data_IF_229528715111
#
_entry.id   IF_229528715111
#
_cell.length_a   1.000
_cell.length_b   1.000
_cell.length_c   1.000
_cell.angle_alpha   90.00
_cell.angle_beta   90.00
_cell.angle_gamma   90.00
#
_symmetry.space_group_name_H-M   'P 1'
#
loop_
_entity.id
_entity.type
_entity.pdbx_description
1 polymer ?
#
# COMPACT_ATOMS: atom_id res chain seq x y z
N UNK A 1 -9.58 -27.90 12.49
CA UNK A 1 -9.88 -26.15 13.20
C UNK A 1 -9.84 -25.61 11.64
N UNK A 2 -10.95 -24.98 11.68
CA UNK A 2 -10.56 -23.56 10.36
C UNK A 2 -9.84 -22.84 10.50
N UNK A 3 -9.25 -22.67 9.39
CA UNK A 3 -7.52 -21.99 8.80
C UNK A 3 -8.54 -20.65 8.95
N UNK A 4 -7.84 -20.07 10.13
CA UNK A 4 -8.26 -18.61 10.02
C UNK A 4 -7.95 -17.59 9.08
N UNK A 5 -8.13 -16.82 8.15
CA UNK A 5 -7.57 -16.20 7.53
C UNK A 5 -6.96 -15.03 7.90
N UNK A 6 -7.39 -14.48 8.74
CA UNK A 6 -6.82 -13.40 9.18
C UNK A 6 -5.22 -14.20 9.96
N UNK A 7 -4.85 -14.70 10.42
CA UNK A 7 -3.52 -15.48 10.82
C UNK A 7 -2.54 -15.71 9.55
N UNK A 8 -3.29 -15.99 8.41
CA UNK A 8 -2.34 -16.48 6.71
C UNK A 8 -2.16 -15.26 6.66
N UNK A 9 -3.01 -13.70 6.33
CA UNK A 9 -2.37 -12.60 6.04
C UNK A 9 -1.21 -11.95 7.21
N UNK A 10 -1.81 -12.22 8.47
CA UNK A 10 -0.35 -11.49 9.38
C UNK A 10 0.78 -12.28 8.93
N UNK A 11 0.46 -13.89 8.95
CA UNK A 11 2.01 -14.60 8.39
C UNK A 11 2.43 -14.17 7.02
N UNK A 12 1.88 -13.64 6.07
CA UNK A 12 2.48 -13.36 4.65
C UNK A 12 2.75 -11.91 5.18
N UNK A 13 2.27 -10.95 5.90
CA UNK A 13 2.90 -9.80 6.10
C UNK A 13 4.24 -9.69 6.55
N UNK A 14 4.38 -10.65 7.50
CA UNK A 14 5.45 -11.01 8.14
C UNK A 14 6.16 -11.56 7.39
N UNK A 15 6.24 -12.52 6.28
CA UNK A 15 7.49 -12.61 5.44
C UNK A 15 7.69 -11.90 4.43
N UNK A 16 7.11 -11.21 4.39
CA UNK A 16 6.91 -9.56 3.51
C UNK A 16 7.81 -8.65 4.48
N UNK A 17 7.82 -8.35 5.64
CA UNK A 17 8.33 -7.59 6.08
C UNK A 17 10.03 -8.41 6.25
N UNK A 18 10.35 -9.59 6.59
CA UNK A 18 11.30 -10.10 7.06
C UNK A 18 12.33 -10.55 5.37
N UNK A 19 11.72 -10.86 4.41
CA UNK A 19 12.32 -11.06 3.57
C UNK A 19 12.73 -9.82 2.64
N UNK A 20 13.99 -9.56 2.36
CA UNK A 20 14.61 -8.74 1.30
C UNK A 20 14.38 -8.42 0.21
N UNK A 21 14.33 -9.52 -0.47
CA UNK A 21 14.33 -9.46 -1.70
C UNK A 21 12.80 -8.79 -3.33
N UNK A 22 11.93 -7.95 -1.77
CA UNK A 22 11.43 -7.18 -2.90
C UNK A 22 11.75 -6.17 -4.12
N UNK A 23 10.94 -6.20 -4.84
CA UNK A 23 11.23 -5.37 -5.92
C UNK A 23 9.81 -3.93 -5.79
N UNK A 24 11.20 -2.62 -5.78
CA UNK A 24 10.33 -1.53 -5.75
C UNK A 24 8.93 -1.38 -7.17
N UNK A 25 7.91 -1.43 -6.93
CA UNK A 25 6.65 -0.84 -7.99
C UNK A 25 6.26 0.53 -7.87
N UNK A 26 7.09 1.58 -7.91
CA UNK A 26 6.87 3.20 -7.88
C UNK A 26 5.38 3.11 -8.54
N UNK A 27 5.30 2.73 -9.85
CA UNK A 27 3.99 3.20 -10.52
C UNK A 27 2.51 2.81 -9.63
N UNK A 28 2.73 1.20 -8.92
CA UNK A 28 1.78 1.03 -8.25
C UNK A 28 1.77 1.72 -7.44
N UNK A 29 2.69 2.26 -6.43
CA UNK A 29 2.60 3.16 -5.01
C UNK A 29 2.16 4.05 -5.80
N UNK A 30 2.35 4.77 -6.59
CA UNK A 30 1.64 5.92 -7.41
C UNK A 30 0.52 5.88 -7.62
N UNK A 31 -0.36 4.96 -8.43
CA UNK A 31 -1.59 4.50 -8.71
C UNK A 31 -2.41 4.89 -7.20
N UNK A 32 -1.98 3.77 -6.60
CA UNK A 32 -3.04 3.78 -5.38
C UNK A 32 -2.32 4.94 -4.09
N UNK A 33 -2.02 5.45 -4.44
CA UNK A 33 -1.66 6.58 -3.33
C UNK A 33 -2.90 8.11 -4.28
N UNK A 34 -2.63 8.20 -5.73
CA UNK A 34 -3.59 9.27 -6.25
C UNK A 34 -5.08 8.27 -5.74
N UNK A 35 -5.09 6.82 -5.99
CA UNK A 35 -6.41 6.55 -5.94
C UNK A 35 -7.29 6.64 -4.30
N UNK A 36 -6.19 7.33 -3.39
CA UNK A 36 -6.61 7.14 -2.15
C UNK A 36 -6.50 8.98 -2.12
N UNK A 37 -6.37 9.78 -2.62
CA UNK A 37 -6.13 10.87 -2.66
C UNK A 37 -7.67 11.20 -3.66
N UNK A 38 -8.17 10.68 -4.64
CA UNK A 38 -9.97 10.61 -5.21
C UNK A 38 -10.64 10.85 -4.29
N UNK A 39 -10.06 9.11 -3.74
CA UNK A 39 -11.66 8.56 -2.59
C UNK A 39 -11.50 9.48 -1.34
N UNK A 40 -10.60 10.04 -0.73
CA UNK A 40 -10.86 11.46 0.54
C UNK A 40 -11.01 12.35 -0.09
N UNK A 41 -10.60 13.23 -1.12
CA UNK A 41 -10.93 14.34 -1.60
C UNK A 41 -12.55 14.83 -2.56
N UNK A 42 -12.53 13.36 -2.39
CA UNK A 42 -14.56 13.52 -3.16
C UNK A 42 -15.11 14.06 -2.30
N UNK A 43 -15.27 16.52 -3.04
CA UNK A 43 -16.23 16.80 -1.94
C UNK A 43 -17.58 16.18 -1.76
N UNK A 44 -18.39 15.92 -0.76
CA UNK A 44 -19.67 15.37 -0.27
C UNK A 44 -20.93 16.50 -0.05
N UNK A 45 -20.46 16.97 -2.08
CA UNK A 45 -22.05 17.87 -2.47
C UNK A 45 -22.99 17.32 -2.94
N UNK A 46 -23.80 16.60 -1.89
CA UNK A 46 -24.71 15.83 -2.38
C UNK A 46 -24.85 14.57 -3.77
N UNK A 47 -23.62 14.05 -3.92
CA UNK A 47 -24.07 12.59 -4.52
C UNK A 47 -22.92 11.54 -3.49
N UNK A 48 -23.87 10.50 -2.61
CA UNK A 48 -23.41 9.29 -2.26
C UNK A 48 -22.96 8.60 -3.24
N UNK A 49 -21.73 8.71 -3.80
CA UNK A 49 -21.05 7.48 -3.73
C UNK A 49 -20.01 7.29 -2.70
N UNK A 50 -20.94 6.05 -1.53
CA UNK A 50 -19.75 6.12 -0.14
C UNK A 50 -18.92 5.44 -0.59
N UNK A 51 -17.46 5.98 0.57
CA UNK A 51 -16.19 4.97 0.74
C UNK A 51 -16.57 3.78 0.62
N UNK A 52 -16.02 3.25 -0.11
CA UNK A 52 -16.41 1.23 0.25
C UNK A 52 -15.23 1.18 1.23
N UNK A 53 -15.67 0.89 3.00
CA UNK A 53 -14.39 0.97 3.11
C UNK A 53 -13.81 -0.58 3.48
N UNK A 54 -14.33 -1.26 2.48
CA UNK A 54 -13.14 -2.91 2.57
C UNK A 54 -12.41 -1.98 1.11
N UNK A 55 -12.73 -1.37 0.32
CA UNK A 55 -11.85 -1.25 -0.61
C UNK A 55 -10.70 0.09 0.08
N UNK A 56 -11.22 0.84 0.91
CA UNK A 56 -10.13 1.76 1.82
C UNK A 56 -9.38 0.80 2.24
N UNK A 57 -9.64 0.12 3.20
CA UNK A 57 -8.53 -1.17 3.94
C UNK A 57 -7.32 -1.89 2.65
N UNK A 58 -8.21 -2.28 1.79
CA UNK A 58 -7.05 -2.85 0.68
C UNK A 58 -6.30 -1.75 0.53
N UNK A 59 -6.66 -0.62 -0.32
CA UNK A 59 -6.30 0.58 -0.63
C UNK A 59 -5.10 0.70 0.27
N UNK A 60 -5.48 0.84 1.50
CA UNK A 60 -4.63 1.00 2.32
C UNK A 60 -3.26 0.39 2.78
N UNK A 61 -3.58 -1.21 2.80
CA UNK A 61 -2.79 -2.14 2.81
C UNK A 61 -1.69 -2.07 1.45
N UNK A 62 -2.57 -1.99 0.60
CA UNK A 62 -1.56 -2.02 -1.05
C UNK A 62 -0.49 -0.66 -0.84
N UNK A 63 -0.62 0.61 -0.34
CA UNK A 63 0.43 1.23 -0.32
C UNK A 63 1.15 1.02 0.33
N UNK A 64 1.21 0.31 1.95
CA UNK A 64 2.25 -0.21 3.03
C UNK A 64 2.77 -0.86 2.38
N UNK A 65 2.50 -2.03 1.65
CA UNK A 65 3.06 -3.08 0.80
C UNK A 65 3.91 -2.28 0.12
N UNK A 66 3.36 -1.63 -1.22
CA UNK A 66 4.62 -1.35 -2.40
C UNK A 66 5.11 0.20 -1.77
N UNK A 67 5.17 0.68 -0.38
CA UNK A 67 6.08 1.33 0.15
C UNK A 67 7.00 1.00 1.17
N UNK A 68 6.64 -0.36 1.59
CA UNK A 68 7.77 -1.27 2.86
C UNK A 68 8.88 -1.84 1.42
N UNK A 69 8.21 -2.44 0.22
CA UNK A 69 9.05 -2.75 -0.91
C UNK A 69 10.10 -2.00 -1.27
N UNK A 70 9.64 -0.89 -1.33
CA UNK A 70 10.47 0.35 -1.96
C UNK A 70 11.42 0.42 -1.34
N UNK A 71 11.02 0.43 0.40
CA UNK A 71 12.15 0.97 1.32
C UNK A 71 13.34 -0.19 1.07
N UNK A 72 12.91 -1.61 1.24
CA UNK A 72 13.66 -2.88 1.18
C UNK A 72 14.40 -3.13 -0.15
N UNK A 73 14.17 -2.25 -1.08
CA UNK A 73 14.46 -2.46 -2.32
C UNK A 73 15.93 -2.17 -2.27
N UNK A 74 16.12 -1.25 -1.38
CA UNK A 74 17.31 0.24 -1.93
C UNK A 74 17.19 1.02 -3.03
N UNK A 75 15.57 1.15 -3.39
CA UNK A 75 15.53 2.02 -4.52
C UNK A 75 15.40 3.64 -4.05
N UNK A 76 14.71 3.72 -3.02
CA UNK A 76 14.19 4.81 -2.24
C UNK A 76 16.04 5.45 -2.04
N UNK A 77 17.16 5.10 -1.36
CA UNK A 77 18.26 5.20 -1.08
C UNK A 77 18.86 5.66 -2.27
N UNK A 78 18.74 5.52 -3.15
CA UNK A 78 19.26 5.46 -4.88
C UNK A 78 18.10 7.20 -5.29
N UNK A 79 17.67 7.41 -4.70
CA UNK A 79 16.35 9.29 -5.07
C UNK A 79 17.28 10.12 -4.18
N UNK A 80 17.31 9.23 -2.51
CA UNK A 80 18.06 10.68 -1.78
C UNK A 80 19.31 11.07 -2.19
N UNK A 81 19.86 10.17 -2.47
CA UNK A 81 21.27 10.56 -2.62
C UNK A 81 21.71 11.47 -4.24
N UNK A 82 20.47 11.58 -4.66
CA UNK A 82 20.16 12.57 -6.08
C UNK A 82 19.84 13.99 -5.71
N UNK A 83 19.37 14.26 -4.35
CA UNK A 83 18.57 15.25 -3.64
C UNK A 83 19.14 15.87 -3.26
N UNK A 84 20.92 15.48 -2.56
CA UNK A 84 21.96 16.69 -2.42
C UNK A 84 23.13 17.07 -3.18
#
# INVERSE_FOLDING_TARGET
>A
MKKNVANNLKDFMWQFLMDKGQRANIPALKENVYTLIAMTTQKTAGQKKGINWSELDMLLMSIVIEATALVQSGVLDGIEVKEE
#
